data_IF_908317348382
#
_entry.id   IF_908317348382
#
_cell.length_a   1.000
_cell.length_b   1.000
_cell.length_c   1.000
_cell.angle_alpha   90.00
_cell.angle_beta   90.00
_cell.angle_gamma   90.00
#
_symmetry.space_group_name_H-M   'P 1'
#
loop_
_entity.id
_entity.type
_entity.pdbx_description
1 polymer ?
#
# COMPACT_ATOMS: atom_id res chain seq x y z
N UNK A 1 -10.47 -27.61 -19.42
CA UNK A 1 -10.03 -27.25 -19.28
C UNK A 1 -9.84 -26.66 -19.57
N UNK A 2 -9.45 -26.57 -19.35
CA UNK A 2 -9.22 -26.18 -19.10
C UNK A 2 -8.98 -24.85 -19.22
N UNK A 3 -8.94 -25.60 -18.98
CA UNK A 3 -8.52 -24.85 -18.64
C UNK A 3 -8.58 -23.69 -18.24
N UNK A 4 -8.47 -24.07 -18.06
CA UNK A 4 -8.35 -23.78 -17.36
C UNK A 4 -7.86 -23.09 -17.03
N UNK A 5 -8.22 -22.98 -16.92
CA UNK A 5 -7.73 -23.03 -16.58
C UNK A 5 -6.79 -22.58 -16.51
N UNK A 6 -7.54 -22.11 -16.16
CA UNK A 6 -6.23 -21.92 -16.78
C UNK A 6 -5.88 -20.96 -15.99
N UNK A 7 -6.24 -21.12 -15.82
CA UNK A 7 -5.92 -20.45 -15.26
C UNK A 7 -5.37 -19.86 -14.81
N UNK A 8 -5.50 -19.82 -14.64
CA UNK A 8 -5.10 -19.17 -14.32
C UNK A 8 -4.32 -19.36 -13.78
N UNK A 9 -4.38 -19.03 -13.85
CA UNK A 9 -3.42 -19.21 -13.40
C UNK A 9 -2.95 -18.27 -13.26
N UNK A 10 -3.43 -18.09 -13.11
CA UNK A 10 -2.78 -18.01 -12.88
C UNK A 10 -2.31 -17.27 -12.92
N UNK A 11 -2.17 -16.91 -12.58
CA UNK A 11 -1.84 -16.45 -11.97
C UNK A 11 -1.53 -15.43 -12.72
N UNK A 12 -1.03 -15.70 -12.05
CA UNK A 12 -0.63 -14.81 -12.46
C UNK A 12 0.15 -14.66 -12.57
N UNK A 13 0.19 -15.17 -12.07
CA UNK A 13 0.78 -14.05 -12.52
C UNK A 13 0.74 -12.86 -12.85
N UNK A 14 0.61 -13.36 -13.40
CA UNK A 14 -0.50 -12.05 -13.66
C UNK A 14 -0.16 -10.98 -13.63
N UNK A 15 -0.84 -10.18 -13.14
CA UNK A 15 -0.48 -8.68 -13.39
C UNK A 15 0.31 -8.08 -11.82
N UNK A 16 1.77 -8.13 -11.85
CA UNK A 16 1.96 -7.40 -10.16
C UNK A 16 1.15 -5.99 -9.78
N UNK A 17 0.74 -5.44 -11.04
CA UNK A 17 0.20 -3.80 -10.20
C UNK A 17 -1.81 -4.21 -9.83
N UNK A 18 -1.98 -5.13 -10.75
CA UNK A 18 -3.16 -5.55 -10.44
C UNK A 18 -2.94 -5.77 -9.31
N UNK A 19 -2.11 -7.02 -8.50
CA UNK A 19 -2.53 -7.68 -7.57
C UNK A 19 -2.13 -6.22 -6.35
N UNK A 20 -1.16 -6.14 -6.50
CA UNK A 20 -1.15 -4.68 -5.46
C UNK A 20 -2.34 -3.85 -5.01
N UNK A 21 -3.10 -3.54 -6.19
CA UNK A 21 -4.42 -2.84 -6.14
C UNK A 21 -5.11 -3.72 -5.55
N UNK A 22 -5.47 -4.53 -5.44
CA UNK A 22 -6.22 -5.40 -5.43
C UNK A 22 -5.76 -5.35 -3.71
N UNK A 23 -4.79 -5.73 -3.51
CA UNK A 23 -4.69 -5.68 -1.78
C UNK A 23 -4.64 -4.40 -0.69
N UNK A 24 -4.47 -3.01 -1.83
CA UNK A 24 -4.80 -1.83 -1.46
C UNK A 24 -6.09 -1.90 -0.95
N UNK A 25 -7.10 -2.48 -1.79
CA UNK A 25 -8.63 -2.13 -2.17
C UNK A 25 -9.44 -3.29 -0.76
N UNK A 26 -8.45 -4.48 -0.34
CA UNK A 26 -9.00 -5.14 0.86
C UNK A 26 -8.55 -4.52 1.73
N UNK A 27 -7.29 -4.12 1.90
CA UNK A 27 -6.71 -2.94 3.72
C UNK A 27 -7.78 -1.63 3.61
N UNK A 28 -8.97 -1.63 2.33
CA UNK A 28 -9.33 -0.09 2.51
C UNK A 28 -11.25 -0.64 3.27
N UNK A 29 -11.04 -2.01 2.71
CA UNK A 29 -12.51 -2.18 3.35
C UNK A 29 -11.86 -2.87 4.79
N UNK A 30 -11.17 -3.55 5.73
CA UNK A 30 -10.78 -3.89 6.57
C UNK A 30 -10.40 -2.50 7.73
N UNK A 31 -9.79 -1.50 7.09
CA UNK A 31 -10.03 0.13 7.85
C UNK A 31 -10.98 1.00 7.72
N UNK A 32 -12.31 0.40 6.69
CA UNK A 32 -13.17 1.31 6.87
C UNK A 32 -13.09 2.57 6.24
N UNK A 33 -12.10 2.69 5.03
CA UNK A 33 -11.50 3.92 4.59
C UNK A 33 -12.81 4.24 3.37
N UNK A 34 -13.25 5.22 2.17
CA UNK A 34 -13.50 5.08 0.84
C UNK A 34 -12.58 5.66 0.18
N UNK A 35 -11.23 5.27 -0.20
CA UNK A 35 -11.26 5.92 -1.46
C UNK A 35 -11.22 6.26 -2.84
N UNK A 36 -10.94 7.34 -3.42
CA UNK A 36 -11.77 7.84 -4.35
C UNK A 36 -11.30 7.25 -5.36
N UNK A 37 -10.54 6.96 -5.27
CA UNK A 37 -9.44 5.60 -6.58
C UNK A 37 -7.74 5.29 -5.90
N UNK A 38 -7.65 4.11 -6.40
CA UNK A 38 -6.23 3.65 -5.91
C UNK A 38 -5.17 3.47 -7.65
N UNK A 39 -4.08 4.25 -7.65
CA UNK A 39 -3.48 4.06 -8.39
C UNK A 39 -2.07 3.62 -8.02
N UNK A 40 -1.46 3.08 -8.87
CA UNK A 40 -0.09 2.75 -9.14
C UNK A 40 0.49 3.48 -10.19
N UNK A 41 1.68 4.18 -9.60
CA UNK A 41 2.34 5.08 -10.57
C UNK A 41 3.46 4.94 -10.15
N UNK A 42 4.70 5.37 -11.06
CA UNK A 42 6.36 5.77 -11.26
C UNK A 42 6.57 7.05 -10.25
N UNK A 43 6.91 6.51 -8.57
CA UNK A 43 7.10 7.67 -8.12
C UNK A 43 9.00 7.61 -7.35
N UNK A 44 9.47 8.89 -8.03
CA UNK A 44 10.87 9.12 -7.46
C UNK A 44 11.41 8.68 -6.29
N UNK A 45 10.31 10.02 -5.12
CA UNK A 45 10.98 10.35 -4.08
C UNK A 45 10.20 9.81 -2.61
N UNK A 46 9.22 8.67 -3.17
CA UNK A 46 8.32 8.22 -1.95
C UNK A 46 8.00 7.15 -2.34
N UNK A 47 7.14 6.39 -0.97
CA UNK A 47 6.35 4.76 -1.63
C UNK A 47 4.99 5.15 -2.14
N UNK A 48 4.78 6.37 -1.42
CA UNK A 48 3.11 6.56 -1.51
C UNK A 48 2.53 7.80 -1.60
N UNK A 49 1.02 8.19 -1.77
CA UNK A 49 0.80 9.13 -0.88
C UNK A 49 -0.23 9.18 -1.34
N UNK A 50 -1.03 10.47 -0.82
CA UNK A 50 -2.12 10.50 -0.40
C UNK A 50 -3.20 11.94 -0.51
N UNK A 51 -4.01 12.53 -1.49
CA UNK A 51 -4.27 13.57 -1.76
C UNK A 51 -5.42 13.86 -1.09
N UNK A 52 -5.80 15.40 -1.20
CA UNK A 52 -6.76 16.02 -0.32
C UNK A 52 -8.09 15.38 -0.87
N UNK A 53 -8.32 15.06 -2.00
CA UNK A 53 -9.50 14.47 -2.73
C UNK A 53 -9.72 12.72 -2.48
N UNK A 54 -8.74 12.49 -2.19
CA UNK A 54 -8.74 10.83 -1.19
C UNK A 54 -8.41 9.62 -2.31
N UNK A 55 -7.74 10.49 -3.25
CA UNK A 55 -7.07 9.33 -4.53
C UNK A 55 -5.20 8.98 -3.67
N UNK A 56 -5.25 7.62 -3.44
CA UNK A 56 -4.04 7.35 -2.71
C UNK A 56 -2.93 6.51 -4.14
N UNK A 57 -2.13 6.73 -4.21
CA UNK A 57 -0.99 6.66 -5.21
C UNK A 57 0.14 6.04 -4.19
N UNK A 58 0.58 4.49 -4.81
CA UNK A 58 1.54 3.53 -4.68
C UNK A 58 2.60 3.44 -5.57
N UNK A 59 3.75 3.74 -5.20
CA UNK A 59 5.09 3.45 -6.05
C UNK A 59 4.80 2.35 -6.78
N UNK A 60 5.23 2.13 -8.40
CA UNK A 60 5.02 1.37 -8.56
C UNK A 60 6.22 -0.03 -8.45
N UNK A 61 7.91 0.81 -7.82
CA UNK A 61 8.48 -0.41 -7.19
C UNK A 61 7.98 -0.54 -6.23
N UNK A 62 7.02 -0.78 -5.62
CA UNK A 62 5.69 -1.29 -4.32
C UNK A 62 5.83 -2.61 -4.67
N UNK A 63 5.37 -2.96 -5.85
CA UNK A 63 5.30 -4.46 -6.66
C UNK A 63 6.32 -5.37 -6.18
N UNK A 64 7.56 -4.89 -5.95
CA UNK A 64 9.07 -5.86 -5.88
C UNK A 64 8.90 -5.78 -4.25
N UNK A 65 8.22 -5.65 -3.75
CA UNK A 65 8.63 -5.15 -2.11
C UNK A 65 7.94 -6.34 -1.41
N UNK A 66 8.10 -7.22 -0.27
CA UNK A 66 7.56 -7.74 0.42
C UNK A 66 6.26 -7.35 1.25
N UNK A 67 5.01 -8.15 1.00
CA UNK A 67 4.27 -7.99 1.33
C UNK A 67 4.15 -7.39 2.40
N UNK A 68 4.24 -7.37 3.98
CA UNK A 68 4.53 -7.29 5.14
C UNK A 68 5.25 -4.96 4.56
N UNK A 69 5.82 -5.31 3.94
CA UNK A 69 6.39 -3.56 3.24
C UNK A 69 4.76 -2.89 2.38
N UNK A 70 4.53 -3.66 1.80
CA UNK A 70 3.29 -3.14 0.65
C UNK A 70 2.26 -2.89 1.64
N UNK A 71 2.19 -3.91 2.88
CA UNK A 71 1.00 -3.70 3.88
C UNK A 71 0.96 -2.23 4.46
N UNK A 72 1.99 -1.64 4.89
CA UNK A 72 2.91 -0.77 5.82
C UNK A 72 2.60 -0.04 4.80
N UNK A 73 3.00 0.27 3.84
CA UNK A 73 2.81 1.62 3.01
C UNK A 73 1.73 1.83 2.77
N UNK A 74 0.54 0.47 2.09
CA UNK A 74 -0.79 0.49 2.21
C UNK A 74 -1.56 1.10 2.90
N UNK A 75 -1.60 0.95 4.11
CA UNK A 75 -2.25 1.15 5.57
C UNK A 75 -1.93 2.84 5.65
N UNK A 76 -0.41 3.25 5.80
CA UNK A 76 -0.06 4.23 5.74
C UNK A 76 -0.77 5.23 5.13
N UNK A 77 -1.02 5.52 3.84
CA UNK A 77 -1.85 6.33 3.07
C UNK A 77 -3.14 5.98 3.16
N UNK A 78 -3.84 4.40 3.29
CA UNK A 78 -5.79 4.85 3.48
C UNK A 78 -5.93 5.15 5.03
N UNK A 79 -5.14 5.50 6.02
CA UNK A 79 -4.89 5.95 6.64
C UNK A 79 -5.15 7.35 6.71
N UNK A 80 -4.48 8.41 6.09
CA UNK A 80 -4.42 9.75 5.66
C UNK A 80 -5.77 10.58 4.75
N UNK A 81 -6.86 9.47 4.76
CA UNK A 81 -7.95 9.16 4.12
C UNK A 81 -8.94 9.80 5.38
N UNK A 82 -8.31 9.44 6.45
CA UNK A 82 -9.21 9.42 8.31
C UNK A 82 -8.45 10.87 9.10
N UNK A 83 -6.66 10.31 9.07
CA UNK A 83 -6.13 11.74 10.19
C UNK A 83 -4.88 11.93 9.43
N UNK A 84 -5.47 12.93 8.83
CA UNK A 84 -3.69 13.80 8.54
C UNK A 84 -2.63 13.90 8.99
N UNK A 85 -2.80 13.61 9.86
CA UNK A 85 -1.21 13.94 10.69
C UNK A 85 -0.64 12.63 11.79
N UNK A 86 0.45 12.77 11.65
CA UNK A 86 1.60 11.20 12.08
C UNK A 86 0.55 11.28 13.56
N UNK A 87 -0.11 11.76 14.25
CA UNK A 87 0.16 12.33 16.09
C UNK A 87 -0.07 10.28 16.39
N UNK A 88 -0.58 10.84 17.57
CA UNK A 88 -0.76 9.68 18.94
C UNK A 88 -1.46 8.21 17.82
N UNK A 89 -2.88 8.98 17.24
CA UNK A 89 -3.87 8.19 17.16
C UNK A 89 -3.70 7.37 15.89
N UNK A 90 -3.07 8.21 14.81
CA UNK A 90 -2.61 7.38 14.28
C UNK A 90 -1.23 6.23 13.86
N UNK A 91 -0.23 6.21 14.80
CA UNK A 91 0.65 5.39 15.46
C UNK A 91 -0.03 4.68 16.49
N UNK A 92 -1.02 4.91 16.90
CA UNK A 92 -1.85 3.66 17.25
C UNK A 92 -2.62 1.94 16.33
N UNK A 93 -2.98 3.32 15.73
CA UNK A 93 -3.93 2.43 14.49
C UNK A 93 -2.83 1.78 13.63
N UNK A 94 -1.36 2.60 13.43
CA UNK A 94 -0.72 1.42 12.52
C UNK A 94 -0.19 0.24 13.52
N UNK A 95 -0.04 0.48 14.79
CA UNK A 95 0.00 -0.58 15.70
C UNK A 95 -0.77 -1.95 15.69
N UNK A 96 -1.57 -1.19 15.39
CA UNK A 96 -2.95 -1.94 15.60
C UNK A 96 -2.82 -3.43 14.22
N UNK A 97 -2.91 -2.28 12.83
CA UNK A 97 -3.42 -2.98 11.74
C UNK A 97 -1.82 -3.92 11.57
N UNK A 98 -0.71 -2.87 11.38
CA UNK A 98 0.76 -3.65 10.89
C UNK A 98 1.44 -3.14 12.18
N UNK A 99 1.57 -4.41 12.99
CA UNK A 99 2.84 -4.76 14.24
C UNK A 99 3.67 -4.20 13.69
N UNK A 100 4.97 -3.82 13.87
CA UNK A 100 6.28 -3.80 14.11
C UNK A 100 6.40 -3.07 12.55
N UNK A 101 5.31 -2.02 12.24
CA UNK A 101 5.63 -1.07 11.51
C UNK A 101 6.95 0.06 11.24
N UNK A 102 7.44 -0.08 12.69
CA UNK A 102 8.61 0.86 12.66
C UNK A 102 10.20 0.08 12.33
N UNK A 103 9.77 -0.73 11.94
CA UNK A 103 10.97 -1.85 11.55
C UNK A 103 11.00 -1.71 10.06
N UNK A 104 9.59 -1.72 9.53
CA UNK A 104 9.68 -1.51 7.88
C UNK A 104 9.83 -0.10 8.14
N UNK A 105 9.49 0.42 8.39
CA UNK A 105 10.03 2.17 8.18
C UNK A 105 11.67 2.17 7.67
N UNK A 106 12.37 1.59 8.61
CA UNK A 106 13.32 1.60 8.04
C UNK A 106 14.17 1.08 7.16
N UNK A 107 13.05 -0.32 7.04
CA UNK A 107 13.52 -1.35 5.39
C UNK A 107 13.39 -0.43 4.41
N UNK A 108 12.17 1.03 4.56
CA UNK A 108 12.09 1.89 3.27
C UNK A 108 13.06 2.49 3.04
N UNK A 109 14.09 3.12 3.77
CA UNK A 109 15.10 3.72 3.24
C UNK A 109 16.67 2.84 2.15
N UNK A 110 16.41 1.39 2.59
CA UNK A 110 17.29 0.87 1.89
C UNK A 110 17.12 1.55 0.43
N UNK A 111 18.11 0.58 -0.69
CA UNK A 111 17.76 1.18 -2.24
C UNK A 111 16.46 1.25 -3.08
N UNK A 112 15.73 2.41 -3.54
CA UNK A 112 14.68 2.55 -4.04
C UNK A 112 14.12 4.03 -3.32
N UNK A 113 12.92 4.21 -3.56
CA UNK A 113 12.13 5.43 -3.06
C UNK A 113 12.50 5.47 -1.96
N UNK A 114 12.63 7.00 -1.48
CA UNK A 114 13.17 7.79 -0.38
C UNK A 114 11.81 6.78 0.59
N UNK A 115 11.91 6.94 2.45
CA UNK A 115 11.03 6.68 2.92
C UNK A 115 9.83 7.60 3.00
N UNK A 116 8.58 6.84 3.80
CA UNK A 116 7.81 7.77 4.07
C UNK A 116 7.80 8.98 4.37
N UNK A 117 7.33 10.04 4.14
CA UNK A 117 7.41 11.06 5.14
C UNK A 117 5.78 11.87 5.64
N UNK A 118 5.11 11.64 4.90
CA UNK A 118 3.83 12.23 5.07
C UNK A 118 2.99 11.76 5.96
#
# INVERSE_FOLDING_TARGET
MPGKTRKQRRRAPGCPVQALRQRAYTWAVKLRVNPRAIRVQALHSKWGSCSSIGTVTLAYDLVRQTEPFQDYVIVHELLHLRIPNHGRVFKALMTAYVPGWQALQVEGRLPGPVPLQS
#
